data_IF_329545170859
#
_entry.id   IF_329545170859
#
_cell.length_a   1.000
_cell.length_b   1.000
_cell.length_c   1.000
_cell.angle_alpha   90.00
_cell.angle_beta   90.00
_cell.angle_gamma   90.00
#
_symmetry.space_group_name_H-M   'P 1'
#
loop_
_entity.id
_entity.type
_entity.pdbx_description
1 polymer ?
#
# COMPACT_ATOMS: atom_id res chain seq x y z
N UNK A 1 5.66 10.12 -21.04
CA UNK A 1 4.59 9.58 -20.85
C UNK A 1 4.47 9.24 -19.03
N UNK A 2 4.15 10.39 -18.76
CA UNK A 2 3.68 10.36 -17.33
C UNK A 2 2.14 10.80 -17.75
N UNK A 3 1.38 10.90 -18.00
CA UNK A 3 -0.19 11.43 -18.59
C UNK A 3 -1.06 9.59 -18.16
N UNK A 4 -0.51 8.76 -18.52
CA UNK A 4 -1.43 7.53 -18.07
C UNK A 4 -1.06 6.90 -16.32
N UNK A 5 -0.11 7.38 -16.07
CA UNK A 5 0.54 7.07 -14.28
C UNK A 5 -0.68 8.23 -13.71
N UNK A 6 -0.34 9.52 -14.00
CA UNK A 6 -1.39 10.52 -13.07
C UNK A 6 -2.50 10.41 -13.77
N UNK A 7 -3.72 10.11 -14.81
CA UNK A 7 -4.30 9.40 -14.82
C UNK A 7 -5.20 8.32 -13.86
N UNK A 8 -3.94 7.16 -13.47
CA UNK A 8 -4.18 5.99 -12.69
C UNK A 8 -4.09 6.52 -11.50
N UNK A 9 -3.77 6.75 -10.89
CA UNK A 9 -3.56 7.89 -9.74
C UNK A 9 -4.81 9.02 -9.36
N UNK A 10 -4.97 9.74 -10.52
CA UNK A 10 -6.10 10.27 -10.49
C UNK A 10 -7.72 9.51 -9.77
N UNK A 11 -8.02 8.45 -10.91
CA UNK A 11 -8.93 7.77 -10.79
C UNK A 11 -8.63 6.77 -9.30
N UNK A 12 -7.60 6.65 -8.80
CA UNK A 12 -7.42 5.95 -7.55
C UNK A 12 -7.54 7.16 -6.74
N UNK A 13 -7.66 8.32 -6.16
CA UNK A 13 -8.50 9.42 -5.92
C UNK A 13 -9.62 9.39 -5.73
N UNK A 14 -10.16 9.10 -6.93
CA UNK A 14 -11.63 9.40 -6.70
C UNK A 14 -12.07 8.26 -6.43
N UNK A 15 -11.82 7.25 -6.39
CA UNK A 15 -12.16 6.53 -5.29
C UNK A 15 -11.86 5.94 -4.17
N UNK A 16 -10.79 6.55 -3.40
CA UNK A 16 -10.08 6.85 -1.86
C UNK A 16 -11.33 7.82 -1.67
N UNK A 17 -11.72 8.97 -2.28
CA UNK A 17 -12.42 9.68 -1.92
C UNK A 17 -13.89 9.29 -1.32
N UNK A 18 -14.36 8.61 -2.41
CA UNK A 18 -15.87 7.57 -2.43
C UNK A 18 -16.09 6.97 -0.92
N UNK A 19 -14.68 6.31 -0.98
CA UNK A 19 -14.42 5.30 0.27
C UNK A 19 -14.81 6.37 1.24
N UNK A 20 -14.42 7.23 1.26
CA UNK A 20 -14.30 7.97 2.72
C UNK A 20 -15.60 8.89 2.98
N UNK A 21 -16.06 9.25 1.76
CA UNK A 21 -17.62 10.03 1.96
C UNK A 21 -18.60 8.99 2.37
N UNK A 22 -18.42 7.68 1.64
CA UNK A 22 -19.32 6.24 2.25
C UNK A 22 -19.12 6.24 3.72
N UNK A 23 -17.83 6.31 3.85
CA UNK A 23 -17.51 6.03 5.48
C UNK A 23 -18.15 6.99 6.55
N UNK A 24 -17.67 8.31 6.24
CA UNK A 24 -18.30 9.18 7.26
C UNK A 24 -20.03 8.69 6.90
N UNK A 25 -21.06 8.96 5.83
CA UNK A 25 -22.14 8.86 5.73
C UNK A 25 -22.69 7.15 6.76
N UNK A 26 -21.60 6.25 6.93
CA UNK A 26 -22.11 4.98 7.42
C UNK A 26 -22.15 5.45 9.08
N UNK A 27 -21.08 6.51 9.40
CA UNK A 27 -21.00 6.43 10.78
C UNK A 27 -21.30 7.28 10.84
N UNK A 28 -22.06 8.28 10.26
CA UNK A 28 -23.46 9.68 10.51
C UNK A 28 -24.47 8.77 10.94
N UNK A 29 -25.03 8.04 10.07
CA UNK A 29 -26.15 6.67 10.03
C UNK A 29 -26.38 6.02 11.51
N UNK A 30 -24.57 5.86 11.74
CA UNK A 30 -24.68 5.30 12.75
C UNK A 30 -24.90 5.82 14.26
N UNK A 31 -25.35 6.78 14.04
CA UNK A 31 -25.11 8.44 15.03
C UNK A 31 -23.88 8.91 15.69
N UNK A 32 -22.83 8.40 15.12
CA UNK A 32 -21.65 9.19 15.62
C UNK A 32 -21.54 10.31 15.20
N UNK A 33 -21.54 11.90 15.92
CA UNK A 33 -21.10 13.25 15.97
C UNK A 33 -20.11 13.39 15.07
N UNK A 34 -19.87 14.25 14.26
CA UNK A 34 -18.71 14.65 13.50
C UNK A 34 -17.51 15.10 13.90
N UNK A 35 -17.45 15.19 14.87
CA UNK A 35 -16.06 15.46 15.98
C UNK A 35 -15.70 13.18 16.25
N UNK A 36 -16.55 12.78 16.46
CA UNK A 36 -15.96 11.75 16.90
C UNK A 36 -15.93 10.70 15.21
N UNK A 37 -16.97 10.81 14.13
CA UNK A 37 -16.20 10.29 12.40
C UNK A 37 -15.02 11.06 12.48
N UNK A 38 -14.26 11.98 12.06
CA UNK A 38 -13.09 12.73 12.42
C UNK A 38 -11.93 11.78 13.32
N UNK A 39 -12.27 11.29 14.31
CA UNK A 39 -11.50 10.28 15.15
C UNK A 39 -11.43 8.94 14.80
N UNK A 40 -12.45 8.27 13.69
CA UNK A 40 -12.19 7.08 13.46
C UNK A 40 -11.26 6.54 12.52
N UNK A 41 -10.43 5.62 13.27
CA UNK A 41 -9.45 5.12 12.43
C UNK A 41 -9.02 5.50 10.96
N UNK A 42 -10.44 4.73 10.25
CA UNK A 42 -10.45 4.17 8.91
C UNK A 42 -10.22 5.90 7.86
N UNK A 43 -10.98 6.74 8.66
CA UNK A 43 -11.45 8.02 8.10
C UNK A 43 -10.32 8.47 8.29
N UNK A 44 -9.14 8.89 9.14
CA UNK A 44 -8.20 9.17 9.56
C UNK A 44 -6.87 8.69 8.54
N UNK A 45 -7.17 7.07 8.23
CA UNK A 45 -6.25 6.51 7.10
C UNK A 45 -6.48 6.94 5.88
N UNK A 46 -7.76 7.16 5.65
CA UNK A 46 -8.32 7.52 4.15
C UNK A 46 -8.17 8.56 3.79
N UNK A 47 -7.76 9.57 4.59
CA UNK A 47 -7.28 11.54 4.48
C UNK A 47 -6.02 11.03 4.11
N UNK A 48 -5.29 10.12 5.09
CA UNK A 48 -3.87 9.88 5.09
C UNK A 48 -3.69 9.37 3.31
N UNK A 49 -4.36 8.41 2.67
CA UNK A 49 -4.11 7.60 1.52
C UNK A 49 -4.60 8.85 0.65
N UNK A 50 -5.67 9.83 0.99
CA UNK A 50 -5.72 11.02 -0.43
C UNK A 50 -4.91 12.11 -0.44
N UNK A 51 -4.00 12.17 0.60
CA UNK A 51 -2.88 13.25 0.81
C UNK A 51 -1.62 12.74 0.07
N UNK A 52 -1.36 11.29 0.07
CA UNK A 52 -0.38 10.34 -0.30
C UNK A 52 -0.47 10.63 -2.00
N UNK A 53 -1.60 10.10 -2.27
CA UNK A 53 -2.03 9.78 -3.55
C UNK A 53 -1.63 11.37 -4.22
N UNK A 54 -2.30 12.68 -3.79
CA UNK A 54 -2.38 13.78 -4.57
C UNK A 54 -0.77 14.12 -4.72
N UNK A 55 -0.24 14.37 -3.24
CA UNK A 55 1.77 14.18 -3.72
C UNK A 55 2.28 13.65 -4.65
N UNK A 56 1.91 12.06 -4.83
CA UNK A 56 1.92 11.36 -6.13
C UNK A 56 1.65 11.76 -7.36
N UNK A 57 0.59 12.42 -7.27
CA UNK A 57 0.35 12.98 -8.60
C UNK A 57 1.10 14.60 -8.73
N UNK A 58 1.19 15.13 -7.67
CA UNK A 58 1.78 16.39 -7.71
C UNK A 58 3.61 16.30 -8.26
N UNK A 59 4.10 15.21 -8.04
CA UNK A 59 5.47 14.77 -7.98
C UNK A 59 5.76 14.28 -9.17
N UNK A 60 4.42 13.24 -9.74
CA UNK A 60 4.36 13.11 -11.52
C UNK A 60 4.25 14.19 -12.87
N UNK A 61 3.79 15.07 -11.59
CA UNK A 61 3.22 16.41 -12.69
C UNK A 61 4.21 17.72 -12.45
N UNK A 62 5.01 17.89 -11.48
CA UNK A 62 6.26 18.41 -11.29
C UNK A 62 7.65 17.73 -12.03
N UNK A 63 8.15 18.37 -12.95
CA UNK A 63 9.51 18.28 -13.24
C UNK A 63 10.22 18.87 -12.12
N UNK A 64 11.48 18.01 -11.84
CA UNK A 64 12.30 18.75 -10.76
C UNK A 64 12.79 20.36 -11.48
N UNK A 65 12.87 21.53 -10.91
CA UNK A 65 14.41 21.82 -11.60
C UNK A 65 15.71 21.16 -11.57
N UNK A 66 16.13 21.06 -13.14
CA UNK A 66 17.29 20.59 -13.52
C UNK A 66 18.29 21.61 -12.92
N UNK A 67 18.61 20.71 -11.87
CA UNK A 67 20.20 21.21 -11.02
C UNK A 67 21.00 20.44 -11.87
N UNK A 68 21.41 21.30 -13.03
CA UNK A 68 22.93 21.18 -13.93
C UNK A 68 23.79 20.75 -12.21
N UNK A 69 24.27 19.03 -12.69
CA UNK A 69 25.55 18.60 -12.24
C UNK A 69 26.43 19.38 -11.87
N UNK A 70 26.21 20.51 -11.50
CA UNK A 70 27.98 21.56 -11.18
C UNK A 70 28.61 20.92 -10.66
N UNK A 71 29.89 20.23 -11.49
CA UNK A 71 31.24 19.72 -11.13
C UNK A 71 31.70 20.10 -9.61
N UNK A 72 32.20 18.56 -9.65
CA UNK A 72 33.36 17.84 -8.56
C UNK A 72 34.23 19.14 -8.28
N UNK A 73 35.26 19.76 -7.60
CA UNK A 73 36.13 18.99 -6.93
C UNK A 73 36.39 18.58 -5.40
N UNK A 74 36.83 17.82 -4.48
CA UNK A 74 37.84 16.92 -4.67
C UNK A 74 37.99 16.09 -3.38
N UNK A 75 38.64 15.18 -3.56
CA UNK A 75 38.74 13.73 -2.19
C UNK A 75 39.95 14.61 -1.67
N UNK A 76 40.18 14.12 -0.36
CA UNK A 76 41.21 13.00 0.00
C UNK A 76 40.96 12.13 1.01
N UNK A 77 42.22 10.94 0.34
CA UNK A 77 42.59 9.92 0.86
C UNK A 77 41.87 8.99 2.17
N UNK A 78 41.83 7.59 2.11
CA UNK A 78 41.53 6.38 2.21
C UNK A 78 42.93 6.09 2.85
N UNK A 79 42.76 5.73 4.37
CA UNK A 79 43.29 4.18 4.49
C UNK A 79 42.06 3.24 4.70
N UNK A 80 42.22 1.75 3.95
CA UNK A 80 42.70 0.83 4.24
C UNK A 80 43.07 0.33 6.14
N UNK A 81 42.81 -0.93 6.03
CA UNK A 81 42.45 -2.06 5.71
C UNK A 81 42.24 -3.04 7.34
N UNK A 82 41.78 -4.10 7.11
CA UNK A 82 41.65 -5.05 7.65
C UNK A 82 40.27 -5.69 7.89
N UNK A 83 39.82 -6.39 6.35
CA UNK A 83 40.38 -7.43 6.60
C UNK A 83 39.00 -8.83 6.92
N UNK A 84 38.48 -10.00 6.38
CA UNK A 84 38.49 -10.93 6.43
C UNK A 84 37.52 -11.27 7.39
N UNK A 85 35.91 -12.03 7.23
CA UNK A 85 35.64 -13.16 6.52
C UNK A 85 35.07 -14.18 7.22
N UNK A 86 34.03 -14.89 6.70
CA UNK A 86 33.16 -16.05 7.52
C UNK A 86 31.61 -16.04 7.22
N UNK A 87 31.60 -16.27 5.50
CA UNK A 87 30.60 -17.23 4.77
C UNK A 87 31.20 -17.92 4.33
N UNK A 88 31.06 -19.80 4.33
CA UNK A 88 30.19 -20.37 3.69
C UNK A 88 29.20 -21.13 4.64
N UNK A 89 27.86 -21.55 3.94
CA UNK A 89 27.35 -22.50 3.98
C UNK A 89 26.99 -23.58 4.39
N UNK A 90 26.12 -24.26 5.21
CA UNK A 90 25.75 -25.06 4.18
C UNK A 90 24.55 -25.40 5.31
N UNK A 91 22.75 -25.52 5.38
CA UNK A 91 22.50 -26.56 5.56
C UNK A 91 21.06 -26.36 4.65
N UNK A 92 20.99 -27.10 3.43
CA UNK A 92 19.61 -27.14 2.84
C UNK A 92 18.53 -28.48 3.51
N UNK A 93 17.27 -28.00 3.64
CA UNK A 93 15.92 -28.22 3.65
C UNK A 93 15.42 -29.64 2.29
N UNK A 94 14.90 -30.75 2.31
CA UNK A 94 13.54 -30.06 3.00
C UNK A 94 12.46 -31.56 3.58
N UNK A 95 11.19 -31.36 3.25
CA UNK A 95 10.09 -32.06 3.60
C UNK A 95 9.24 -32.59 4.53
N UNK A 96 7.67 -31.72 4.50
CA UNK A 96 7.23 -32.61 5.52
C UNK A 96 6.08 -31.80 5.92
N UNK A 97 4.58 -31.70 5.59
CA UNK A 97 4.11 -31.96 4.68
C UNK A 97 2.73 -31.08 4.72
N UNK A 98 2.29 -31.11 3.17
CA UNK A 98 1.02 -30.49 3.06
C UNK A 98 -0.01 -31.42 3.28
N UNK A 99 -1.10 -31.25 3.88
CA UNK A 99 -2.45 -31.79 3.89
C UNK A 99 -2.66 -31.61 2.80
N UNK A 100 -3.76 -32.34 1.90
CA UNK A 100 -4.43 -32.40 0.72
C UNK A 100 -4.87 -31.14 0.08
N UNK A 101 -5.31 -30.10 -0.76
CA UNK A 101 -6.71 -29.79 -1.47
C UNK A 101 -7.76 -30.64 -0.68
N UNK A 102 -8.33 -30.53 0.22
CA UNK A 102 -9.89 -30.90 -0.54
C UNK A 102 -10.65 -30.02 -0.98
N UNK A 103 -11.12 -30.93 -2.02
CA UNK A 103 -12.28 -30.17 -2.91
C UNK A 103 -13.26 -29.53 -2.84
N UNK A 104 -13.84 -28.45 -2.85
CA UNK A 104 -15.40 -27.85 -3.35
C UNK A 104 -15.26 -28.34 -4.42
N UNK A 105 -16.86 -28.44 -4.53
CA UNK A 105 -18.32 -27.87 -3.97
C UNK A 105 -18.80 -29.66 -5.25
N UNK A 106 -20.03 -29.84 -5.12
CA UNK A 106 -21.30 -28.57 -4.90
C UNK A 106 -22.15 -28.99 -3.81
N UNK A 107 -23.08 -27.68 -3.62
CA UNK A 107 -24.16 -27.37 -3.16
C UNK A 107 -25.58 -27.61 -4.37
N UNK A 108 -26.65 -28.09 -4.27
CA UNK A 108 -27.99 -28.09 -3.31
C UNK A 108 -28.42 -29.24 -2.83
N UNK A 109 -29.71 -28.96 -1.91
CA UNK A 109 -30.77 -28.50 -2.41
C UNK A 109 -31.90 -28.60 -0.64
N UNK A 110 -32.79 -28.13 -0.11
CA UNK A 110 -33.54 -27.58 -0.27
C UNK A 110 -34.80 -28.77 -0.12
N UNK A 111 -35.19 -29.41 1.34
CA UNK A 111 -36.51 -29.02 1.68
C UNK A 111 -36.54 -28.89 3.40
N UNK A 112 -37.41 -28.18 4.25
CA UNK A 112 -37.90 -28.87 4.91
C UNK A 112 -37.95 -29.22 6.48
N UNK A 113 -38.34 -29.36 7.69
CA UNK A 113 -38.66 -29.48 8.51
C UNK A 113 -40.02 -29.71 8.78
N UNK A 114 -40.97 -30.60 8.19
CA UNK A 114 -42.41 -30.86 8.55
C UNK A 114 -42.27 -31.08 10.21
N UNK A 115 -42.79 -30.51 11.14
CA UNK A 115 -43.08 -31.13 12.50
C UNK A 115 -44.57 -30.39 12.77
#
# INVERSE_FOLDING_TARGET
>A
MNAKKVQARENRLSRVKAQLEERKKLLAARGLDAKNVEKDVTIRALKAEVREVLRSIEALKWEPPKVEASEKPEKPAKPEKGEKGGKPAKEAKPKGEKPPKEKKPPKPEESTPAA
#
